data_IF_026167025473
#
_entry.id   IF_026167025473
#
_cell.length_a   1.000
_cell.length_b   1.000
_cell.length_c   1.000
_cell.angle_alpha   90.00
_cell.angle_beta   90.00
_cell.angle_gamma   90.00
#
_symmetry.space_group_name_H-M   'P 1'
#
loop_
_entity.id
_entity.type
_entity.pdbx_description
1 polymer ?
#
# COMPACT_ATOMS: atom_id res chain seq x y z
N UNK A 1 -42.58 -13.27 -6.12
CA UNK A 1 -41.45 -14.59 -6.36
C UNK A 1 -40.46 -13.97 -7.31
N UNK A 2 -40.01 -13.28 -6.46
CA UNK A 2 -38.71 -12.38 -7.52
C UNK A 2 -37.28 -12.07 -6.92
N UNK A 3 -36.16 -12.44 -7.01
CA UNK A 3 -34.72 -11.61 -6.82
C UNK A 3 -34.47 -12.19 -5.29
N UNK A 4 -33.76 -13.63 -5.15
CA UNK A 4 -32.97 -13.93 -4.50
C UNK A 4 -31.32 -13.52 -5.05
N UNK A 5 -31.28 -12.64 -5.40
CA UNK A 5 -29.86 -11.91 -6.05
C UNK A 5 -29.33 -11.71 -4.53
N UNK A 6 -28.67 -12.56 -3.93
CA UNK A 6 -27.74 -12.65 -2.93
C UNK A 6 -26.19 -11.27 -2.97
N UNK A 7 -27.16 -10.25 -2.60
CA UNK A 7 -26.40 -8.97 -2.81
C UNK A 7 -25.70 -8.85 -1.48
N UNK A 8 -24.35 -8.69 -1.07
CA UNK A 8 -23.82 -8.65 0.29
C UNK A 8 -24.49 -7.07 1.08
N UNK A 9 -24.78 -6.92 1.83
CA UNK A 9 -25.21 -6.34 2.96
C UNK A 9 -24.22 -4.75 2.72
N UNK A 10 -24.78 -4.02 2.72
CA UNK A 10 -23.84 -2.51 2.77
C UNK A 10 -22.52 -2.29 3.33
N UNK A 11 -22.51 -2.91 4.41
CA UNK A 11 -21.90 -3.19 5.38
C UNK A 11 -20.50 -4.24 4.87
N UNK A 12 -21.08 -5.54 4.05
CA UNK A 12 -20.07 -6.40 3.63
C UNK A 12 -19.68 -5.47 2.36
N UNK A 13 -20.03 -4.74 1.51
CA UNK A 13 -19.67 -4.00 0.66
C UNK A 13 -18.52 -2.73 0.68
N UNK A 14 -19.08 -2.48 1.94
CA UNK A 14 -17.80 -1.43 2.57
C UNK A 14 -16.36 -2.45 3.00
N UNK A 15 -16.25 -2.98 3.43
CA UNK A 15 -15.28 -4.77 3.55
C UNK A 15 -14.52 -4.25 2.89
N UNK A 16 -15.00 -5.23 1.69
CA UNK A 16 -14.65 -5.25 0.13
C UNK A 16 -14.32 -4.09 -0.39
N UNK A 17 -14.47 -3.29 -0.28
CA UNK A 17 -13.78 -1.96 -0.81
C UNK A 17 -12.87 -1.56 -0.19
N UNK A 18 -13.15 -1.13 1.03
CA UNK A 18 -12.00 -1.15 1.86
C UNK A 18 -10.57 -2.00 1.67
N UNK A 19 -11.07 -3.32 1.80
CA UNK A 19 -10.08 -4.48 1.17
C UNK A 19 -9.31 -4.53 0.15
N UNK A 20 -10.24 -4.57 -0.99
CA UNK A 20 -9.48 -4.34 -2.66
C UNK A 20 -8.67 -2.78 -2.56
N UNK A 21 -8.96 -1.70 -1.95
CA UNK A 21 -8.20 -0.75 -1.84
C UNK A 21 -6.97 -1.01 -1.48
N UNK A 22 -6.95 -1.43 -0.21
CA UNK A 22 -6.10 -1.64 1.09
C UNK A 22 -4.91 -2.72 0.15
N UNK A 23 -5.35 -3.78 -0.48
CA UNK A 23 -4.34 -4.20 -1.14
C UNK A 23 -3.96 -3.96 -2.71
N UNK A 24 -4.44 -2.74 -3.21
CA UNK A 24 -4.27 -2.26 -4.53
C UNK A 24 -2.47 -2.25 -4.56
N UNK A 25 -2.42 -1.49 -3.47
CA UNK A 25 -0.59 -1.26 -4.03
C UNK A 25 0.18 -2.95 -3.92
N UNK A 26 -0.09 -3.79 -3.32
CA UNK A 26 0.57 -5.22 -3.54
C UNK A 26 1.44 -5.50 -4.86
N UNK A 27 0.37 -5.40 -5.67
CA UNK A 27 1.09 -6.15 -7.20
C UNK A 27 1.89 -4.74 -7.43
N UNK A 28 1.98 -3.54 -7.41
CA UNK A 28 3.29 -2.58 -8.05
C UNK A 28 4.19 -2.93 -7.25
N UNK A 29 3.97 -2.84 -6.23
CA UNK A 29 5.22 -3.19 -4.67
C UNK A 29 5.95 -4.77 -4.79
N UNK A 30 5.40 -5.46 -5.21
CA UNK A 30 5.96 -6.75 -5.45
C UNK A 30 6.83 -6.45 -7.10
N UNK A 31 5.89 -6.16 -7.60
CA UNK A 31 6.75 -5.82 -9.01
C UNK A 31 8.48 -4.84 -9.17
N UNK A 32 8.02 -3.84 -8.61
CA UNK A 32 9.00 -2.89 -8.07
C UNK A 32 10.18 -3.23 -6.85
N UNK A 33 9.57 -4.08 -6.27
CA UNK A 33 10.20 -5.28 -5.45
C UNK A 33 11.43 -5.94 -6.01
N UNK A 34 10.84 -6.74 -6.79
CA UNK A 34 11.51 -7.60 -7.99
C UNK A 34 12.64 -6.99 -8.91
N UNK A 35 12.23 -6.20 -9.40
CA UNK A 35 12.92 -5.16 -10.36
C UNK A 35 14.12 -4.67 -9.88
N UNK A 36 13.99 -3.86 -8.06
CA UNK A 36 14.99 -3.54 -7.27
C UNK A 36 16.26 -4.74 -6.82
N UNK A 37 15.42 -5.49 -6.71
CA UNK A 37 16.56 -7.07 -6.36
C UNK A 37 17.19 -6.99 -7.59
N UNK A 38 16.39 -7.36 -9.02
CA UNK A 38 16.85 -7.77 -9.76
C UNK A 38 18.37 -6.73 -10.56
N UNK A 39 18.04 -5.47 -10.37
CA UNK A 39 18.92 -4.41 -10.35
C UNK A 39 20.07 -4.21 -9.75
N UNK A 40 19.69 -4.21 -8.41
CA UNK A 40 21.46 -4.43 -7.66
C UNK A 40 21.75 -5.66 -7.60
N UNK A 41 21.24 -7.24 -8.25
CA UNK A 41 21.89 -8.08 -8.68
C UNK A 41 22.85 -8.32 -9.96
N UNK A 42 22.08 -7.86 -10.65
CA UNK A 42 22.76 -7.61 -12.15
C UNK A 42 23.60 -6.26 -12.46
N UNK A 43 23.07 -5.39 -12.30
CA UNK A 43 24.14 -3.84 -12.43
C UNK A 43 24.83 -3.63 -11.56
N UNK A 44 24.29 -3.58 -10.04
CA UNK A 44 25.05 -2.96 -8.87
C UNK A 44 26.07 -3.45 -8.51
N UNK A 45 25.90 -5.03 -7.83
CA UNK A 45 26.68 -6.05 -7.13
C UNK A 45 28.09 -6.45 -8.13
N UNK A 46 28.39 -5.94 -9.44
CA UNK A 46 29.27 -6.07 -10.02
C UNK A 46 30.18 -4.78 -10.33
N UNK A 47 29.60 -4.12 -10.48
CA UNK A 47 30.53 -2.43 -10.50
C UNK A 47 31.07 -2.20 -8.53
N UNK A 48 30.73 -2.85 -7.56
CA UNK A 48 30.59 -2.79 -6.65
C UNK A 48 31.86 -3.53 -6.19
N UNK A 49 31.85 -4.83 -6.35
CA UNK A 49 33.04 -5.87 -6.42
C UNK A 49 34.35 -5.59 -7.42
N UNK A 50 33.93 -4.62 -8.57
CA UNK A 50 35.50 -4.25 -8.74
C UNK A 50 36.04 -2.82 -8.09
N UNK A 51 35.29 -2.30 -7.43
CA UNK A 51 35.61 -0.65 -6.54
C UNK A 51 35.70 -1.22 -5.18
N UNK A 52 35.44 -2.63 -4.91
CA UNK A 52 35.85 -2.98 -3.39
C UNK A 52 34.66 -1.77 -2.39
N UNK A 53 33.73 -1.96 -2.67
CA UNK A 53 32.56 -1.27 -1.98
C UNK A 53 31.20 -2.17 -1.48
N UNK A 54 31.07 -3.14 -2.05
CA UNK A 54 30.23 -4.15 -1.67
C UNK A 54 29.39 -3.59 -0.12
N UNK A 55 30.69 -3.90 0.69
CA UNK A 55 29.58 -3.80 2.31
C UNK A 55 29.49 -2.37 2.95
N UNK A 56 30.04 -1.35 2.28
CA UNK A 56 29.40 -0.24 2.08
C UNK A 56 27.88 0.04 1.58
N UNK A 57 27.51 -0.44 0.40
CA UNK A 57 26.45 -0.39 -0.05
C UNK A 57 25.19 -1.44 0.56
N UNK A 58 25.62 -2.60 0.87
CA UNK A 58 24.39 -3.37 1.58
C UNK A 58 24.32 -2.99 2.58
N UNK A 59 25.03 -2.04 3.85
CA UNK A 59 24.61 -1.52 4.46
C UNK A 59 23.84 -0.62 4.57
N UNK A 60 23.83 0.60 3.71
CA UNK A 60 23.03 1.75 3.32
C UNK A 60 22.17 1.40 3.00
N UNK A 61 21.67 0.09 1.67
CA UNK A 61 20.40 -0.82 1.36
C UNK A 61 19.52 -1.11 2.54
N UNK A 62 19.84 -1.60 3.10
CA UNK A 62 19.50 -2.05 4.61
C UNK A 62 19.23 -1.51 5.54
N UNK A 63 19.85 0.41 5.65
CA UNK A 63 19.41 1.32 6.52
C UNK A 63 18.67 1.81 5.97
N UNK A 64 18.63 1.92 4.30
CA UNK A 64 17.29 2.35 3.84
C UNK A 64 16.14 1.65 3.72
N UNK A 65 16.26 0.55 3.54
CA UNK A 65 14.93 -0.50 3.22
C UNK A 65 13.99 -0.23 4.73
N UNK A 66 14.99 -0.51 5.64
CA UNK A 66 14.63 -0.48 7.16
C UNK A 66 13.68 0.96 7.88
N UNK A 67 13.76 1.91 6.95
CA UNK A 67 13.25 3.49 7.16
C UNK A 67 12.25 3.56 6.16
N UNK A 68 12.39 3.58 5.01
CA UNK A 68 11.77 4.15 4.06
C UNK A 68 10.76 2.83 3.81
N UNK A 69 10.80 1.71 4.46
CA UNK A 69 9.71 0.63 3.94
C UNK A 69 8.70 0.30 5.30
N UNK A 70 8.69 1.03 6.53
CA UNK A 70 8.06 0.99 7.16
C UNK A 70 7.45 2.69 7.51
N UNK A 71 7.82 3.44 6.58
CA UNK A 71 7.65 4.83 6.79
C UNK A 71 6.37 5.08 5.72
N UNK A 72 6.71 4.10 4.62
CA UNK A 72 5.65 4.22 3.65
C UNK A 72 4.33 3.23 3.82
N UNK A 73 4.56 2.18 4.67
CA UNK A 73 3.46 1.68 5.11
C UNK A 73 2.78 2.04 6.31
N UNK A 74 3.26 2.66 7.17
CA UNK A 74 2.93 3.96 8.22
C UNK A 74 2.13 4.97 7.64
N UNK A 75 2.61 5.51 6.74
CA UNK A 75 1.62 6.61 5.71
C UNK A 75 0.63 6.40 5.17
N UNK A 76 0.57 4.48 4.22
CA UNK A 76 -0.64 4.48 3.92
C UNK A 76 -1.54 3.85 4.68
N UNK A 77 -1.19 3.03 5.96
CA UNK A 77 -1.85 2.66 6.94
C UNK A 77 -3.04 4.06 7.44
N UNK A 78 -2.10 5.41 7.51
CA UNK A 78 -2.35 6.46 8.00
C UNK A 78 -3.98 6.82 6.74
N UNK A 79 -3.42 6.91 6.01
CA UNK A 79 -4.85 6.72 4.75
C UNK A 79 -5.69 6.11 4.74
N UNK A 80 -5.65 4.75 4.60
CA UNK A 80 -6.61 3.79 4.94
C UNK A 80 -7.42 3.73 6.00
N UNK A 81 -7.02 4.04 6.96
CA UNK A 81 -7.89 4.60 8.49
C UNK A 81 -8.65 5.46 8.43
N UNK A 82 -8.22 6.91 7.76
CA UNK A 82 -8.75 7.70 7.63
C UNK A 82 -9.58 7.70 6.67
N UNK A 83 -10.19 6.67 5.49
CA UNK A 83 -11.16 6.51 4.68
C UNK A 83 -12.19 5.62 5.36
N UNK A 84 -11.75 5.03 6.10
CA UNK A 84 -12.35 3.98 6.80
C UNK A 84 -13.72 4.00 7.39
N UNK A 85 -13.94 6.30 8.46
CA UNK A 85 -14.71 6.29 8.88
C UNK A 85 -15.40 7.16 7.96
N UNK A 86 -15.05 7.77 6.91
CA UNK A 86 -16.03 8.45 5.78
C UNK A 86 -16.86 7.48 5.44
N UNK A 87 -16.57 6.15 4.84
CA UNK A 87 -17.01 5.00 3.94
C UNK A 87 -18.11 4.29 4.80
N UNK A 88 -18.22 4.66 6.33
CA UNK A 88 -19.00 4.19 7.00
C UNK A 88 -20.40 4.73 7.39
N UNK A 89 -19.96 5.99 7.17
CA UNK A 89 -20.80 6.90 7.63
C UNK A 89 -21.73 7.34 6.16
N UNK A 90 -21.07 7.17 4.78
CA UNK A 90 -21.66 7.11 3.61
C UNK A 90 -22.68 5.95 3.48
N UNK A 91 -22.05 4.46 3.95
CA UNK A 91 -22.95 3.38 4.40
C UNK A 91 -24.21 3.17 4.65
N UNK A 92 -24.07 4.30 5.87
CA UNK A 92 -25.61 4.37 6.63
C UNK A 92 -26.42 6.10 6.27
N UNK A 93 -25.93 6.13 5.21
CA UNK A 93 -27.02 6.87 4.50
C UNK A 93 -26.86 8.39 5.40
N UNK A 94 -26.06 8.48 5.67
CA UNK A 94 -25.63 9.96 6.43
C UNK A 94 -24.70 10.65 5.22
N UNK A 95 -24.76 12.28 5.72
CA UNK A 95 -24.29 13.10 4.82
C UNK A 95 -23.27 13.64 5.46
N UNK A 96 -21.83 13.16 4.24
CA UNK A 96 -20.49 13.96 5.31
C UNK A 96 -20.76 15.34 4.70
N UNK A 97 -20.82 16.08 5.81
CA UNK A 97 -20.30 17.57 5.55
C UNK A 97 -19.24 18.11 5.15
N UNK A 98 -19.26 19.18 4.19
CA UNK A 98 -18.55 19.68 2.60
C UNK A 98 -17.09 19.58 2.94
N UNK A 99 -17.08 19.80 4.23
CA UNK A 99 -15.13 20.37 4.76
C UNK A 99 -14.41 19.31 5.33
N UNK A 100 -14.89 18.35 5.44
CA UNK A 100 -14.20 16.63 5.63
C UNK A 100 -13.74 16.15 3.76
N UNK A 101 -14.61 16.80 2.64
CA UNK A 101 -14.14 16.09 1.67
C UNK A 101 -12.65 16.60 1.13
N UNK A 102 -12.39 17.74 1.78
CA UNK A 102 -11.34 19.03 1.06
C UNK A 102 -9.99 18.51 1.93
N UNK A 103 -9.68 17.53 2.47
CA UNK A 103 -8.49 17.02 3.22
C UNK A 103 -8.43 15.51 2.64
#
# INVERSE_FOLDING_TARGET
MDSSLGGKSPQARARQALLVTAFSPLIPQILGSIFNIWYNMVMIDPLLRGAGLLDRFVTTVIVWNALVYPLGVAIWLGWLYGLAAPLRQLLQGESIPAGQLDR
#
